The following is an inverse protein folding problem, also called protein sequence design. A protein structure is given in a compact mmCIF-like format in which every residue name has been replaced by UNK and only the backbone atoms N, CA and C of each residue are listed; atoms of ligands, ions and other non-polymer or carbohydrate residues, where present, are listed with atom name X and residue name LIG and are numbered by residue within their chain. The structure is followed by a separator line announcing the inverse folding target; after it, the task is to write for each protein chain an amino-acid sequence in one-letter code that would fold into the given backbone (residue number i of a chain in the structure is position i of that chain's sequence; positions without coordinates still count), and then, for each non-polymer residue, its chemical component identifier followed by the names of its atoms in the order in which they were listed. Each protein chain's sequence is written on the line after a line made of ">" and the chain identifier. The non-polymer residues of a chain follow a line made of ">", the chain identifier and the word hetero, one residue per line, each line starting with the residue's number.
data_IF_196349744320
#
_entry.id   IF_196349744320
#
_cell.length_a   1.000
_cell.length_b   1.000
_cell.length_c   1.000
_cell.angle_alpha   90.00
_cell.angle_beta   90.00
_cell.angle_gamma   90.00
#
_symmetry.space_group_name_H-M   'P 1'
#
loop_
_entity.id
_entity.type
_entity.pdbx_description
1 polymer ?
#
# COMPACT_ATOMS: atom_id res chain seq x y z
N UNK A 1 11.97 -8.37 9.97
CA UNK A 1 12.81 -8.98 8.97
C UNK A 1 13.64 -7.62 8.16
N UNK A 2 14.64 -8.19 7.86
CA UNK A 2 15.29 -7.30 6.47
C UNK A 2 14.91 -7.71 5.56
N UNK A 3 14.99 -6.76 4.32
CA UNK A 3 14.50 -6.79 2.83
C UNK A 3 15.38 -6.25 2.22
N UNK A 4 15.70 -6.87 0.74
CA UNK A 4 16.27 -6.48 -0.43
C UNK A 4 15.53 -6.50 -1.97
N UNK A 5 15.32 -5.57 -2.31
CA UNK A 5 14.35 -5.72 -3.25
C UNK A 5 14.98 -5.61 -4.55
N UNK A 6 14.60 -6.10 -5.52
CA UNK A 6 15.32 -5.89 -7.35
C UNK A 6 15.42 -4.66 -7.20
N UNK A 7 16.73 -4.50 -7.96
CA UNK A 7 16.83 -2.84 -7.98
C UNK A 7 17.14 -2.14 -6.85
N UNK A 8 18.17 -3.04 -5.62
CA UNK A 8 19.28 -2.39 -4.57
C UNK A 8 18.61 -2.01 -3.63
N UNK A 9 17.45 -1.78 -3.54
CA UNK A 9 16.34 -0.85 -2.32
C UNK A 9 16.64 -2.06 -1.60
N UNK A 10 16.46 -1.18 -0.07
CA UNK A 10 16.27 -2.31 1.21
C UNK A 10 15.63 -1.63 2.00
N UNK A 11 14.75 -2.46 2.81
CA UNK A 11 13.56 -2.19 3.58
C UNK A 11 13.63 -3.16 5.07
N UNK A 12 12.62 -2.93 5.98
CA UNK A 12 12.85 -3.82 7.29
C UNK A 12 11.13 -3.76 7.45
N UNK A 13 11.02 -4.67 7.76
CA UNK A 13 9.71 -5.02 8.07
C UNK A 13 9.64 -5.59 9.28
N UNK A 14 8.57 -4.81 10.54
CA UNK A 14 7.94 -5.37 11.66
C UNK A 14 6.88 -5.85 11.91
N UNK A 15 6.19 -6.69 11.87
CA UNK A 15 4.96 -7.71 12.26
C UNK A 15 4.62 -8.15 13.18
N UNK A 16 3.74 -7.82 14.39
CA UNK A 16 3.89 -8.18 15.86
C UNK A 16 2.07 -8.66 16.16
N UNK A 17 1.86 -9.59 16.80
CA UNK A 17 0.44 -9.55 17.31
C UNK A 17 0.86 -9.20 18.82
N UNK A 18 2.00 -9.03 19.34
CA UNK A 18 2.06 -9.16 20.71
C UNK A 18 3.09 -7.75 21.19
N UNK A 19 2.78 -6.28 20.68
CA UNK A 19 3.13 -5.42 20.72
C UNK A 19 2.46 -4.78 21.69
N UNK A 20 2.62 -5.00 22.99
CA UNK A 20 1.28 -4.17 23.58
C UNK A 20 1.50 -2.51 23.55
N UNK A 21 0.14 -1.88 23.39
CA UNK A 21 -0.16 -0.45 22.99
C UNK A 21 -0.52 -0.28 21.69
N UNK A 22 0.41 -1.01 20.85
CA UNK A 22 -0.19 -0.89 19.37
C UNK A 22 -0.69 -0.57 18.23
N UNK A 23 -1.91 -1.39 19.29
CA UNK A 23 -3.81 -1.72 18.29
C UNK A 23 -3.14 -2.38 17.05
N UNK A 24 -3.98 -1.83 16.09
CA UNK A 24 -3.44 -2.26 15.03
C UNK A 24 -3.31 -1.04 14.00
N UNK A 25 -2.07 -0.74 14.07
CA UNK A 25 -1.06 0.41 14.06
C UNK A 25 -0.22 0.23 12.52
N UNK A 26 -0.38 0.21 11.17
CA UNK A 26 -0.08 0.17 10.03
C UNK A 26 0.57 1.39 9.34
N UNK A 27 2.04 1.27 9.74
CA UNK A 27 3.12 2.36 9.65
C UNK A 27 3.73 1.60 7.79
N UNK A 28 3.76 3.05 7.10
CA UNK A 28 4.85 2.91 5.88
C UNK A 28 5.44 4.26 5.85
N UNK A 29 7.09 3.80 5.65
CA UNK A 29 7.90 4.82 5.41
C UNK A 29 8.83 4.66 4.17
N UNK A 30 9.11 5.41 3.28
CA UNK A 30 9.28 5.43 2.45
C UNK A 30 10.74 6.41 1.72
N UNK A 31 11.78 5.65 1.91
CA UNK A 31 13.06 7.27 1.93
C UNK A 31 13.54 6.82 0.23
N UNK A 32 13.68 7.57 -0.32
CA UNK A 32 14.37 7.85 -1.30
C UNK A 32 15.71 9.21 -1.69
N UNK A 33 16.46 9.20 -2.84
CA UNK A 33 17.47 9.97 -2.76
C UNK A 33 16.79 11.05 -2.53
N UNK A 34 15.84 12.01 -3.18
CA UNK A 34 15.40 13.32 -2.81
C UNK A 34 14.05 13.61 -1.78
N UNK A 35 13.93 12.73 -1.14
CA UNK A 35 12.71 12.93 0.00
C UNK A 35 12.25 11.57 0.68
N UNK A 36 10.80 11.83 1.25
CA UNK A 36 10.53 10.51 1.51
C UNK A 36 9.06 10.75 1.51
N UNK A 37 8.82 9.49 1.99
CA UNK A 37 7.15 9.92 2.38
C UNK A 37 6.88 9.09 3.85
N UNK A 38 5.82 9.67 4.76
CA UNK A 38 4.98 8.37 5.31
C UNK A 38 3.78 8.48 5.63
N UNK A 39 3.43 7.48 5.91
CA UNK A 39 1.68 7.59 6.20
C UNK A 39 1.19 6.33 7.35
N UNK A 40 0.02 6.91 8.04
CA UNK A 40 -0.25 6.04 9.35
C UNK A 40 -1.63 5.47 9.17
N UNK A 41 -2.16 4.47 9.78
CA UNK A 41 -3.41 4.09 9.31
C UNK A 41 -4.17 4.40 10.53
N UNK A 42 -3.78 5.21 11.50
CA UNK A 42 -4.29 5.75 12.45
C UNK A 42 -4.76 7.47 12.20
N UNK A 43 -3.88 7.74 10.94
CA UNK A 43 -4.68 9.51 9.97
C UNK A 43 -4.17 9.22 8.90
N UNK A 44 -5.36 8.26 8.09
CA UNK A 44 -5.09 7.44 7.37
C UNK A 44 -5.56 8.89 5.72
N UNK A 45 -6.02 9.80 6.45
CA UNK A 45 -6.13 11.30 5.28
C UNK A 45 -5.50 11.84 5.07
N UNK A 46 -3.94 11.68 5.83
CA UNK A 46 -2.28 12.48 5.56
C UNK A 46 -1.57 11.87 5.70
N UNK A 47 -1.12 12.37 4.44
CA UNK A 47 0.58 11.99 3.85
C UNK A 47 1.52 12.94 4.35
N UNK A 48 2.34 12.53 5.09
CA UNK A 48 3.57 13.32 5.23
C UNK A 48 4.77 13.25 4.11
N UNK A 49 5.29 14.56 3.53
CA UNK A 49 5.75 14.54 2.30
C UNK A 49 6.84 15.23 2.89
N UNK A 50 8.10 14.48 2.78
CA UNK A 50 9.67 15.24 3.09
C UNK A 50 10.51 15.23 2.38
N UNK A 51 10.75 16.27 2.17
CA UNK A 51 12.29 16.96 0.99
C UNK A 51 13.29 16.79 1.02
N UNK A 52 14.61 16.86 0.73
CA UNK A 52 15.65 17.12 1.39
C UNK A 52 16.22 18.68 2.01
N UNK A 53 15.61 19.45 1.09
CA UNK A 53 16.42 20.74 1.28
C UNK A 53 15.02 21.92 1.33
N UNK A 54 13.46 20.93 1.42
CA UNK A 54 12.29 21.82 1.75
C UNK A 54 11.57 21.85 3.01
N UNK A 55 10.92 22.63 3.52
CA UNK A 55 9.95 21.92 4.70
C UNK A 55 9.49 20.84 4.42
N UNK A 56 8.74 20.19 5.62
CA UNK A 56 8.19 18.69 5.23
C UNK A 56 6.49 19.91 4.52
N UNK A 57 5.83 18.76 3.84
CA UNK A 57 4.44 19.26 3.67
C UNK A 57 3.45 18.36 3.85
N UNK A 58 2.28 18.58 4.43
CA UNK A 58 1.19 17.77 4.70
C UNK A 58 0.36 17.91 3.42
N UNK A 59 0.10 16.34 2.45
CA UNK A 59 -0.70 16.01 1.65
C UNK A 59 -2.60 14.97 2.56
N UNK A 60 -3.37 16.12 2.26
CA UNK A 60 -4.49 15.70 2.86
C UNK A 60 -5.29 15.06 1.45
N UNK A 61 -6.34 13.80 1.56
CA UNK A 61 -7.23 13.38 0.66
C UNK A 61 -7.90 14.87 0.43
N UNK A 62 -8.54 14.41 -1.36
CA UNK A 62 -9.84 15.15 -1.52
C UNK A 62 -9.66 16.53 -2.21
N UNK A 63 -8.04 16.60 -2.13
CA UNK A 63 -7.87 18.06 -2.73
C UNK A 63 -7.31 17.95 -3.86
N UNK A 64 -7.23 19.07 -4.76
CA UNK A 64 -7.19 18.98 -6.28
C UNK A 64 -5.73 19.31 -7.12
N UNK A 65 -4.80 19.09 -5.98
CA UNK A 65 -2.79 18.76 -5.89
C UNK A 65 -2.79 17.39 -6.10
N UNK A 66 -3.56 16.32 -5.51
CA UNK A 66 -3.84 15.30 -5.84
C UNK A 66 -3.78 14.37 -7.33
N UNK A 67 -2.68 13.30 -7.23
CA UNK A 67 -3.43 12.37 -8.79
C UNK A 67 -4.19 11.79 -8.83
N UNK A 68 -5.07 11.15 -9.74
CA UNK A 68 -5.62 10.34 -10.24
C UNK A 68 -6.54 9.62 -9.55
N UNK A 69 -5.45 8.64 -9.37
CA UNK A 69 -5.54 7.77 -8.08
C UNK A 69 -5.95 7.86 -6.89
N UNK A 70 -5.46 8.59 -6.19
CA UNK A 70 -5.91 9.66 -4.90
C UNK A 70 -6.93 10.08 -4.56
N UNK A 71 -7.55 10.99 -6.17
CA UNK A 71 -8.75 11.38 -6.25
C UNK A 71 -9.91 10.39 -6.42
N UNK A 72 -9.78 9.36 -7.54
CA UNK A 72 -11.04 8.39 -7.35
C UNK A 72 -10.94 7.71 -5.68
N UNK A 73 -10.13 7.07 -5.45
CA UNK A 73 -10.53 6.39 -3.73
C UNK A 73 -11.32 7.25 -2.97
N UNK A 74 -11.01 8.24 -3.08
CA UNK A 74 -12.09 9.14 -2.36
C UNK A 74 -13.46 9.74 -2.51
N UNK A 75 -14.25 9.83 -1.45
CA UNK A 75 -15.74 9.79 -1.73
C UNK A 75 -16.40 11.10 -1.23
N UNK A 76 -15.61 11.74 -0.32
CA UNK A 76 -16.45 12.87 1.09
C UNK A 76 -15.09 13.83 0.10
N UNK A 77 -16.19 15.15 -0.02
CA UNK A 77 -14.93 16.67 0.14
C UNK A 77 -13.82 16.57 1.27
N UNK A 78 -12.82 17.30 1.12
CA UNK A 78 -11.96 17.75 1.90
C UNK A 78 -12.33 17.76 3.33
N UNK A 79 -11.64 17.50 4.05
CA UNK A 79 -11.77 17.47 5.72
C UNK A 79 -12.88 16.41 6.12
N UNK A 80 -13.37 15.69 5.61
CA UNK A 80 -14.58 14.41 5.45
C UNK A 80 -13.47 13.53 6.00
N UNK A 81 -13.57 12.50 7.31
CA UNK A 81 -12.65 11.73 7.04
C UNK A 81 -13.30 10.20 6.60
N UNK A 82 -12.25 9.90 5.82
CA UNK A 82 -12.51 8.62 5.18
C UNK A 82 -11.36 7.60 5.84
N UNK A 83 -11.67 6.16 6.21
CA UNK A 83 -10.36 5.36 6.47
C UNK A 83 -11.09 3.67 6.27
N UNK A 84 -10.55 2.98 6.83
CA UNK A 84 -10.81 1.39 6.42
C UNK A 84 -11.69 1.04 6.00
N UNK A 85 -13.40 1.07 6.01
CA UNK A 85 -14.19 0.95 5.71
C UNK A 85 -14.17 1.43 4.41
N UNK A 86 -13.86 2.70 3.87
CA UNK A 86 -14.22 3.13 2.70
C UNK A 86 -12.54 2.60 1.55
N UNK A 87 -11.25 2.16 2.66
CA UNK A 87 -10.78 1.28 1.82
C UNK A 87 -11.07 0.01 1.17
N UNK A 88 -11.29 -0.99 2.09
CA UNK A 88 -12.24 -2.32 1.68
C UNK A 88 -13.12 -2.03 0.47
N UNK A 89 -13.84 -0.86 0.87
CA UNK A 89 -15.31 -0.93 -0.29
C UNK A 89 -14.37 -0.39 -1.51
N UNK A 90 -13.37 0.42 -1.40
CA UNK A 90 -12.43 0.71 -2.98
C UNK A 90 -12.19 -0.43 -4.02
N UNK A 91 -11.85 -1.64 -3.21
CA UNK A 91 -11.18 -3.12 -3.15
C UNK A 91 -12.51 -3.57 -3.92
N UNK A 92 -14.14 -3.53 -3.65
CA UNK A 92 -15.04 -4.31 -4.35
C UNK A 92 -15.95 -3.39 -5.45
N UNK A 93 -15.72 -2.05 -5.07
CA UNK A 93 -15.94 -1.19 -5.96
C UNK A 93 -15.31 -1.61 -7.81
N UNK A 94 -13.51 -1.43 -7.29
CA UNK A 94 -13.00 -1.68 -8.09
C UNK A 94 -13.21 -2.74 -8.95
N UNK A 95 -12.86 -4.10 -8.19
CA UNK A 95 -13.45 -5.53 -8.69
C UNK A 95 -14.92 -5.59 -9.20
N UNK A 96 -16.17 -5.16 -9.24
CA UNK A 96 -17.14 -4.99 -9.61
C UNK A 96 -17.24 -4.40 -10.67
N UNK A 97 -16.43 -3.00 -10.85
CA UNK A 97 -16.21 -2.16 -11.83
C UNK A 97 -15.59 -3.33 -13.55
N UNK A 98 -14.80 -4.09 -12.77
CA UNK A 98 -14.17 -4.39 -14.00
C UNK A 98 -14.95 -5.83 -14.53
N UNK A 99 -15.43 -6.24 -13.64
CA UNK A 99 -16.61 -7.61 -14.13
C UNK A 99 -17.51 -6.61 -14.93
N UNK A 100 -18.14 -5.79 -14.63
CA UNK A 100 -19.34 -4.82 -15.51
C UNK A 100 -18.63 -4.59 -17.08
N UNK A 101 -17.12 -3.93 -16.80
CA UNK A 101 -16.44 -3.93 -17.78
C UNK A 101 -16.82 -4.88 -18.86
N UNK A 102 -16.13 -6.27 -18.19
CA UNK A 102 -16.26 -7.45 -18.88
C UNK A 102 -17.36 -7.93 -19.63
N UNK A 103 -18.42 -7.80 -18.75
CA UNK A 103 -19.83 -8.31 -19.12
C UNK A 103 -20.46 -7.11 -20.20
N UNK A 104 -19.91 -6.01 -20.68
CA UNK A 104 -20.36 -5.12 -21.52
C UNK A 104 -19.57 -4.79 -22.59
N UNK A 105 -18.53 -5.93 -22.56
CA UNK A 105 -17.29 -5.84 -24.06
C UNK A 105 -16.23 -5.39 -23.41
N UNK A 106 -16.35 -4.22 -22.55
CA UNK A 106 -15.47 -3.06 -22.87
C UNK A 106 -13.95 -3.31 -22.67
N UNK A 107 -12.66 -3.09 -23.47
CA UNK A 107 -11.48 -2.75 -23.80
C UNK A 107 -11.12 -1.70 -21.83
N UNK A 108 -10.33 -2.34 -21.42
CA UNK A 108 -9.59 -1.51 -20.28
C UNK A 108 -8.33 -1.21 -20.67
N UNK A 109 -7.65 0.04 -20.61
CA UNK A 109 -6.34 0.04 -20.33
C UNK A 109 -5.89 -0.63 -19.38
N UNK A 110 -4.19 -0.87 -19.62
CA UNK A 110 -3.62 -1.24 -18.48
C UNK A 110 -3.33 -0.66 -17.22
N UNK A 111 -3.88 0.94 -17.16
CA UNK A 111 -3.47 1.56 -16.21
C UNK A 111 -4.78 2.13 -15.65
N UNK A 112 -6.10 1.52 -16.30
CA UNK A 112 -7.71 1.57 -15.97
C UNK A 112 -7.43 1.40 -13.98
N UNK A 113 -8.01 2.53 -13.56
CA UNK A 113 -8.17 2.45 -12.12
C UNK A 113 -9.23 0.76 -11.54
N UNK A 114 -9.97 0.54 -12.49
CA UNK A 114 -11.17 -0.34 -11.56
C UNK A 114 -9.78 -1.77 -11.78
N UNK A 115 -8.93 -1.95 -12.38
CA UNK A 115 -7.71 -2.85 -12.32
C UNK A 115 -7.23 -2.87 -10.85
N UNK A 116 -7.23 -2.24 -10.38
CA UNK A 116 -6.44 -1.35 -8.70
C UNK A 116 -7.31 -2.44 -7.53
N UNK A 117 -6.72 -3.92 -7.73
CA UNK A 117 -7.49 -4.28 -6.70
C UNK A 117 -6.56 -5.59 -6.06
N UNK A 118 -6.82 -5.98 -5.26
CA UNK A 118 -5.35 -7.34 -5.20
C UNK A 118 -6.39 -8.40 -6.44
N UNK A 119 -4.97 -9.42 -6.47
CA UNK A 119 -5.50 -10.43 -7.64
C UNK A 119 -4.74 -11.44 -7.03
N UNK A 120 -4.92 -12.93 -7.93
CA UNK A 120 -4.54 -14.30 -7.09
C UNK A 120 -2.93 -14.29 -7.44
N UNK A 121 -2.42 -13.64 -7.80
CA UNK A 121 -1.00 -13.65 -8.06
C UNK A 121 -0.75 -12.96 -6.70
N UNK A 122 -1.15 -11.81 -6.21
CA UNK A 122 -0.41 -10.92 -5.34
C UNK A 122 -0.95 -12.07 -3.58
N UNK A 123 -1.73 -12.46 -3.71
CA UNK A 123 -2.31 -13.39 -3.13
C UNK A 123 -0.85 -14.67 -2.74
N UNK A 124 -0.80 -15.33 -4.02
CA UNK A 124 0.56 -16.27 -4.74
C UNK A 124 2.13 -15.69 -3.65
N UNK A 125 2.00 -14.60 -4.10
CA UNK A 125 3.44 -13.66 -3.77
C UNK A 125 3.21 -13.63 -1.88
N UNK A 126 2.17 -13.34 -1.19
CA UNK A 126 1.96 -12.80 -0.31
C UNK A 126 2.28 -14.41 0.71
N UNK A 127 1.79 -15.60 0.21
CA UNK A 127 2.03 -16.82 0.52
C UNK A 127 3.57 -16.92 0.43
N UNK A 128 4.01 -17.23 -0.72
CA UNK A 128 5.48 -17.53 -0.94
C UNK A 128 6.14 -16.50 0.01
N UNK A 129 6.31 -15.06 0.58
CA UNK A 129 6.57 -14.25 1.33
C UNK A 129 7.07 -14.89 2.86
N UNK A 130 5.43 -15.36 2.93
CA UNK A 130 5.65 -15.83 4.77
C UNK A 130 6.31 -17.53 4.45
N UNK A 131 6.72 -17.84 3.56
CA UNK A 131 7.15 -19.30 3.50
C UNK A 131 8.87 -18.76 3.89
N UNK A 132 9.04 -18.10 2.87
CA UNK A 132 10.32 -17.46 2.73
C UNK A 132 10.97 -16.93 3.80
N UNK A 133 10.12 -16.17 4.83
CA UNK A 133 10.68 -15.45 6.26
C UNK A 133 10.91 -16.97 7.24
N UNK A 134 9.49 -17.72 7.46
CA UNK A 134 9.62 -18.75 7.95
C UNK A 134 11.01 -19.96 7.83
N UNK A 135 11.68 -19.84 6.45
CA UNK A 135 12.42 -20.57 5.97
C UNK A 135 13.91 -20.18 6.51
N UNK A 136 13.66 -18.62 6.18
CA UNK A 136 14.87 -18.03 6.64
C UNK A 136 15.15 -17.99 8.02
N UNK A 137 14.38 -17.83 9.01
CA UNK A 137 14.11 -17.76 10.92
C UNK A 137 14.88 -19.30 11.10
N UNK A 138 14.20 -20.59 10.30
CA UNK A 138 14.62 -22.20 10.34
C UNK A 138 16.07 -22.03 10.55
N UNK A 139 16.75 -20.99 9.67
CA UNK A 139 17.71 -20.88 9.11
C UNK A 139 18.57 -20.62 9.47
N UNK A 140 18.60 -19.89 10.81
CA UNK A 140 19.31 -18.63 11.76
C UNK A 140 19.33 -17.22 11.18
N UNK A 141 18.48 -16.68 10.27
CA UNK A 141 18.15 -15.72 9.48
C UNK A 141 19.12 -15.20 8.41
N UNK A 142 18.83 -16.14 7.86
CA UNK A 142 19.83 -16.51 6.85
C UNK A 142 19.19 -15.88 5.62
N UNK A 143 19.66 -15.13 4.51
CA UNK A 143 19.34 -14.32 3.52
C UNK A 143 18.44 -15.42 2.61
N UNK A 144 17.13 -15.46 2.35
CA UNK A 144 16.45 -16.56 1.56
C UNK A 144 15.58 -15.49 0.55
N UNK A 145 15.90 -16.51 -0.89
CA UNK A 145 15.48 -15.59 -1.96
C UNK A 145 13.95 -15.61 -2.25
N UNK A 146 13.21 -14.69 -2.39
CA UNK A 146 11.67 -14.93 -2.96
C UNK A 146 11.16 -15.88 -4.01
N UNK A 147 10.90 -17.01 -4.24
CA UNK A 147 10.66 -17.65 -5.24
C UNK A 147 9.27 -17.36 -5.75
N UNK A 148 8.91 -16.97 -6.46
CA UNK A 148 7.49 -17.05 -7.12
C UNK A 148 7.33 -16.87 -8.75
#
# INVERSE_FOLDING_TARGET
>A
MLLRFKGGAKGVLHASQISVGEENNLNIRIYGEKGGLEWHQNEPNTLLVKWLDQPMQVYRTANGYLGKAALAAGRTPPSHPEGYLEAFANIYKNFASHIRARIEGRKLAKDDLCLDYPKIEDGVRGMAFIEAVVKSSKANARWTKLAV
#
